data_IF_456517009383
#
_entry.id   IF_456517009383
#
_cell.length_a   1.000
_cell.length_b   1.000
_cell.length_c   1.000
_cell.angle_alpha   90.00
_cell.angle_beta   90.00
_cell.angle_gamma   90.00
#
_symmetry.space_group_name_H-M   'P 1'
#
loop_
_entity.id
_entity.type
_entity.pdbx_description
1 polymer ?
#
# COMPACT_ATOMS: atom_id res chain seq x y z
N UNK A 1 -40.11 -4.79 -59.97
CA UNK A 1 -39.31 -4.18 -58.72
C UNK A 1 -38.13 -4.65 -58.61
N UNK A 2 -36.94 -3.84 -58.34
CA UNK A 2 -35.27 -4.33 -58.44
C UNK A 2 -34.74 -4.64 -57.01
N UNK A 3 -34.60 -6.17 -57.39
CA UNK A 3 -34.05 -7.06 -56.52
C UNK A 3 -32.62 -6.00 -55.60
N UNK A 4 -32.01 -5.51 -56.11
CA UNK A 4 -30.75 -4.52 -55.27
C UNK A 4 -31.26 -3.80 -54.22
N UNK A 5 -32.88 -3.02 -54.38
CA UNK A 5 -33.48 -2.48 -53.26
C UNK A 5 -33.63 -2.89 -52.09
N UNK A 6 -34.60 -3.99 -52.41
CA UNK A 6 -34.79 -4.89 -51.67
C UNK A 6 -33.45 -5.45 -50.58
N UNK A 7 -32.33 -5.96 -51.10
CA UNK A 7 -30.90 -6.53 -49.77
C UNK A 7 -30.86 -5.21 -48.95
N UNK A 8 -30.83 -4.06 -49.55
CA UNK A 8 -30.53 -2.66 -48.81
C UNK A 8 -31.15 -2.70 -47.75
N UNK A 9 -32.52 -2.40 -48.00
CA UNK A 9 -33.98 -2.37 -46.75
C UNK A 9 -33.58 -3.91 -45.93
N UNK A 10 -33.13 -4.77 -46.38
CA UNK A 10 -33.41 -5.91 -45.41
C UNK A 10 -31.73 -6.27 -44.59
N UNK A 11 -30.68 -5.32 -45.03
CA UNK A 11 -29.69 -4.90 -44.46
C UNK A 11 -29.86 -4.09 -43.40
N UNK A 12 -30.61 -3.01 -43.69
CA UNK A 12 -30.69 -1.85 -42.51
C UNK A 12 -31.97 -2.33 -41.24
N UNK A 13 -32.69 -3.40 -42.07
CA UNK A 13 -33.67 -4.06 -40.95
C UNK A 13 -33.00 -5.03 -39.81
N UNK A 14 -31.86 -5.66 -40.55
CA UNK A 14 -30.81 -6.46 -39.78
C UNK A 14 -30.23 -5.95 -39.04
N UNK A 15 -29.51 -4.61 -39.24
CA UNK A 15 -28.85 -3.84 -38.69
C UNK A 15 -29.25 -3.31 -37.59
N UNK A 16 -30.74 -2.74 -37.54
CA UNK A 16 -31.56 -2.75 -36.54
C UNK A 16 -32.00 -3.67 -35.45
N UNK A 17 -32.10 -5.04 -36.01
CA UNK A 17 -32.69 -5.91 -34.95
C UNK A 17 -31.45 -6.10 -33.98
N UNK A 18 -29.69 -6.51 -35.18
CA UNK A 18 -29.09 -6.37 -34.07
C UNK A 18 -28.44 -5.15 -32.83
N UNK A 19 -28.80 -4.25 -33.24
CA UNK A 19 -28.75 -3.19 -32.79
C UNK A 19 -30.18 -2.98 -30.79
N UNK A 20 -31.28 -3.82 -31.17
CA UNK A 20 -31.86 -3.95 -30.57
C UNK A 20 -31.72 -4.88 -29.32
N UNK A 21 -31.11 -6.24 -30.02
CA UNK A 21 -31.00 -7.05 -29.67
C UNK A 21 -29.44 -6.92 -28.16
N UNK A 22 -28.39 -6.00 -28.85
CA UNK A 22 -27.59 -5.39 -28.21
C UNK A 22 -27.91 -4.44 -27.14
N UNK A 23 -28.53 -3.68 -27.13
CA UNK A 23 -29.19 -2.66 -26.34
C UNK A 23 -30.33 -3.13 -25.32
N UNK A 24 -30.96 -4.34 -25.49
CA UNK A 24 -31.22 -5.45 -24.36
C UNK A 24 -30.85 -6.09 -23.17
N UNK A 25 -29.12 -6.40 -23.45
CA UNK A 25 -28.15 -6.09 -22.73
C UNK A 25 -28.38 -5.40 -21.44
N UNK A 26 -29.26 -4.99 -21.40
CA UNK A 26 -29.43 -4.06 -19.63
C UNK A 26 -29.03 -4.85 -18.62
N UNK A 27 -27.42 -5.02 -18.04
CA UNK A 27 -27.09 -4.97 -16.94
C UNK A 27 -28.29 -4.89 -16.10
N UNK A 28 -29.06 -6.13 -15.45
CA UNK A 28 -29.32 -6.70 -14.33
C UNK A 28 -28.22 -6.86 -12.89
N UNK A 29 -27.18 -6.40 -13.09
CA UNK A 29 -26.22 -6.32 -12.22
C UNK A 29 -26.54 -4.99 -10.57
N UNK A 30 -27.65 -4.53 -10.77
CA UNK A 30 -27.65 -3.64 -9.41
C UNK A 30 -28.89 -3.33 -9.24
N UNK A 31 -29.60 -4.45 -8.52
CA UNK A 31 -30.78 -4.78 -7.47
C UNK A 31 -30.30 -5.55 -6.40
N UNK A 32 -29.49 -5.76 -6.07
CA UNK A 32 -29.40 -6.13 -4.73
C UNK A 32 -29.43 -4.72 -3.42
N UNK A 33 -30.81 -4.82 -3.00
CA UNK A 33 -30.62 -3.65 -2.30
C UNK A 33 -29.66 -3.93 -0.60
N UNK A 34 -28.44 -3.23 -1.02
CA UNK A 34 -27.84 -3.74 -0.07
C UNK A 34 -28.57 -3.10 1.56
N UNK A 35 -29.55 -3.80 2.21
CA UNK A 35 -29.81 -3.76 3.58
C UNK A 35 -28.72 -3.17 4.62
N UNK A 36 -27.72 -2.75 4.49
CA UNK A 36 -26.71 -2.99 5.05
C UNK A 36 -26.68 -1.58 5.96
N UNK A 37 -27.55 -1.76 7.20
CA UNK A 37 -27.19 -0.43 8.26
C UNK A 37 -25.67 -1.02 8.57
N UNK A 38 -25.09 0.27 7.33
CA UNK A 38 -23.49 0.57 7.68
C UNK A 38 -23.61 1.83 8.94
N UNK A 39 -23.44 1.76 10.04
CA UNK A 39 -23.31 2.37 10.97
C UNK A 39 -22.18 3.39 10.50
N UNK A 40 -22.27 4.44 9.94
CA UNK A 40 -21.45 5.31 9.67
C UNK A 40 -20.65 5.74 10.65
N UNK A 41 -19.83 5.22 10.54
CA UNK A 41 -18.33 5.17 11.48
C UNK A 41 -18.03 6.73 11.10
N UNK A 42 -18.34 7.62 11.96
CA UNK A 42 -17.95 9.27 11.90
C UNK A 42 -15.91 9.10 12.28
N UNK A 43 -15.63 9.18 11.24
CA UNK A 43 -13.85 8.91 11.62
C UNK A 43 -13.47 10.42 11.56
N UNK A 44 -12.68 10.28 12.56
CA UNK A 44 -11.77 11.92 12.42
C UNK A 44 -10.67 12.06 11.62
N UNK A 45 -10.10 13.09 11.65
CA UNK A 45 -8.56 13.23 10.83
C UNK A 45 -8.50 14.20 11.66
N UNK A 46 -6.53 14.84 11.76
CA UNK A 46 -5.84 15.61 12.34
C UNK A 46 -5.62 16.40 10.44
N UNK A 47 -5.92 17.94 10.94
CA UNK A 47 -5.71 19.25 9.87
C UNK A 47 -3.85 18.80 9.23
N UNK A 48 -4.01 18.84 8.38
CA UNK A 48 -2.61 18.78 7.89
C UNK A 48 -2.19 17.25 7.52
N UNK A 49 -2.85 16.81 6.38
CA UNK A 49 -3.03 15.19 5.45
C UNK A 49 -1.19 14.97 5.38
N UNK A 50 -0.21 14.67 6.04
CA UNK A 50 1.18 14.25 5.34
C UNK A 50 0.75 12.57 4.77
N UNK A 51 0.66 12.39 3.79
CA UNK A 51 1.02 11.32 3.06
C UNK A 51 1.42 9.91 3.10
N UNK A 52 1.90 9.91 4.54
CA UNK A 52 2.51 8.64 5.00
C UNK A 52 2.36 8.27 6.58
N UNK A 53 1.01 8.95 7.14
CA UNK A 53 1.07 8.90 8.93
C UNK A 53 -0.47 9.13 8.75
N UNK A 54 -1.36 9.23 8.03
CA UNK A 54 -2.49 10.42 8.44
C UNK A 54 -3.21 8.63 8.63
N UNK A 55 -3.56 8.87 10.02
CA UNK A 55 -4.89 8.05 10.35
C UNK A 55 -6.13 8.44 10.70
N UNK A 56 -7.47 7.14 11.04
CA UNK A 56 -8.52 7.70 11.03
C UNK A 56 -9.03 7.73 12.66
N UNK A 57 -9.49 7.79 13.07
CA UNK A 57 -10.04 8.10 14.56
C UNK A 57 -11.44 8.10 14.87
N UNK A 58 -11.95 7.51 15.89
CA UNK A 58 -13.32 7.65 16.55
C UNK A 58 -13.09 9.10 17.52
N UNK A 59 -14.32 9.43 17.77
CA UNK A 59 -14.43 10.51 18.87
C UNK A 59 -13.59 10.07 20.45
N UNK A 60 -12.89 11.14 20.66
CA UNK A 60 -11.98 10.58 21.81
C UNK A 60 -11.16 9.88 21.65
N UNK A 61 -10.47 9.77 20.72
CA UNK A 61 -9.23 9.24 20.50
C UNK A 61 -8.12 10.07 21.53
N UNK A 62 -7.21 9.69 21.94
CA UNK A 62 -6.24 10.28 22.70
C UNK A 62 -5.09 10.81 21.43
N UNK A 63 -4.90 10.18 20.30
CA UNK A 63 -4.19 10.94 19.45
C UNK A 63 -4.91 11.96 18.03
N UNK A 64 -6.39 12.20 18.24
CA UNK A 64 -7.20 12.93 17.82
C UNK A 64 -6.88 14.12 18.51
N UNK A 65 -6.00 15.06 17.81
CA UNK A 65 -5.60 16.80 18.04
C UNK A 65 -7.14 17.98 17.94
N UNK A 66 -6.52 18.92 18.28
CA UNK A 66 -8.12 20.01 18.17
C UNK A 66 -7.60 19.74 16.31
N UNK A 67 -8.65 20.17 15.70
CA UNK A 67 -8.98 20.62 13.90
C UNK A 67 -9.30 19.03 13.36
N UNK A 68 -10.46 18.55 13.92
CA UNK A 68 -11.51 17.36 13.47
C UNK A 68 -11.87 17.58 12.48
N UNK A 69 -12.15 16.85 11.64
CA UNK A 69 -13.07 16.62 10.21
C UNK A 69 -13.55 15.61 10.46
N UNK A 70 -14.96 15.37 10.33
CA UNK A 70 -15.80 14.28 10.31
C UNK A 70 -15.72 13.69 8.49
N UNK A 71 -15.47 12.84 8.18
CA UNK A 71 -15.53 11.60 7.51
C UNK A 71 -15.73 10.64 7.81
N UNK A 72 -16.36 10.27 6.38
CA UNK A 72 -17.13 8.72 6.71
C UNK A 72 -15.67 7.54 6.63
N UNK A 73 -15.75 6.04 7.19
CA UNK A 73 -14.55 5.51 6.91
C UNK A 73 -14.53 4.97 5.49
N UNK A 74 -15.15 4.73 4.68
CA UNK A 74 -15.07 4.46 3.05
C UNK A 74 -14.57 6.18 2.50
N UNK A 75 -14.47 7.01 2.93
CA UNK A 75 -14.00 8.04 2.43
C UNK A 75 -12.89 8.22 2.94
N UNK A 76 -12.63 8.23 3.95
CA UNK A 76 -10.61 7.82 4.87
C UNK A 76 -10.29 6.72 4.43
N UNK A 77 -10.50 5.53 4.02
CA UNK A 77 -9.70 4.62 3.11
C UNK A 77 -9.35 4.82 2.17
N UNK A 78 -10.19 5.38 1.19
CA UNK A 78 -10.58 6.06 -0.58
C UNK A 78 -9.11 6.87 -0.27
N UNK A 79 -9.12 7.93 0.82
CA UNK A 79 -8.19 9.11 0.78
C UNK A 79 -6.27 8.56 1.35
N UNK A 80 -6.80 6.88 1.71
CA UNK A 80 -5.22 5.85 1.71
C UNK A 80 -4.96 6.57 3.46
N UNK A 81 -6.16 6.63 4.21
CA UNK A 81 -5.79 6.74 5.83
C UNK A 81 -6.38 5.21 6.32
N UNK A 82 -5.29 5.19 7.23
CA UNK A 82 -5.29 3.81 7.36
C UNK A 82 -6.01 3.89 9.70
N UNK A 83 -6.57 2.80 9.83
CA UNK A 83 -7.14 2.69 11.15
C UNK A 83 -6.37 3.28 12.20
N UNK A 84 -6.65 4.14 13.17
CA UNK A 84 -5.45 4.12 14.43
C UNK A 84 -5.51 2.38 15.51
N UNK A 85 -4.04 2.21 15.85
CA UNK A 85 -4.12 1.46 16.03
C UNK A 85 -4.41 0.91 17.77
N UNK A 86 -5.12 1.92 18.24
CA UNK A 86 -5.53 2.34 19.50
C UNK A 86 -6.87 2.54 19.58
N UNK A 87 -7.32 3.14 19.01
CA UNK A 87 -9.19 3.18 18.95
C UNK A 87 -9.66 2.49 18.45
N UNK A 88 -8.94 2.08 17.21
CA UNK A 88 -9.67 0.72 15.89
C UNK A 88 -8.88 -0.43 15.96
N UNK A 89 -8.59 -1.07 17.27
CA UNK A 89 -7.64 -2.31 17.29
C UNK A 89 -8.27 -2.96 16.37
N UNK A 90 -9.34 -3.78 16.03
CA UNK A 90 -9.67 -4.67 15.35
C UNK A 90 -9.41 -4.77 13.72
N UNK A 91 -9.52 -3.03 13.66
CA UNK A 91 -9.78 -3.28 11.74
C UNK A 91 -8.16 -2.79 11.73
N UNK A 92 -7.52 -2.62 12.56
CA UNK A 92 -5.51 -2.69 12.53
C UNK A 92 -5.14 -3.51 12.00
N UNK A 93 -6.04 -4.94 12.64
CA UNK A 93 -5.55 -5.83 12.81
C UNK A 93 -5.94 -6.78 11.24
N UNK A 94 -6.86 -6.41 10.36
CA UNK A 94 -7.39 -6.89 9.19
C UNK A 94 -6.77 -6.14 7.75
N UNK A 95 -6.05 -4.87 8.38
CA UNK A 95 -5.22 -4.14 7.60
C UNK A 95 -3.72 -3.99 7.02
N UNK A 96 -3.14 -5.44 7.92
CA UNK A 96 -1.64 -5.70 7.76
C UNK A 96 -1.18 -6.01 5.99
N UNK A 97 -2.51 -6.55 5.26
CA UNK A 97 -2.16 -7.02 4.25
C UNK A 97 -1.82 -6.00 3.40
N UNK A 98 -2.34 -4.82 3.64
CA UNK A 98 -1.62 -3.98 2.55
C UNK A 98 -0.41 -3.04 3.36
N UNK A 99 -0.26 -3.49 4.27
CA UNK A 99 1.36 -3.35 4.97
C UNK A 99 2.07 -4.65 4.76
N UNK A 100 1.93 -5.32 3.17
CA UNK A 100 3.53 -6.36 3.26
C UNK A 100 4.78 -5.27 3.64
N UNK A 101 5.41 -5.77 4.81
CA UNK A 101 6.85 -4.84 5.25
C UNK A 101 7.53 -5.87 4.56
N UNK A 102 7.93 -5.10 3.23
CA UNK A 102 9.27 -5.09 2.57
C UNK A 102 10.64 -6.12 3.76
N UNK A 103 10.71 -7.20 3.76
CA UNK A 103 11.91 -7.33 4.57
C UNK A 103 13.00 -7.09 3.49
N UNK A 104 13.49 -6.06 3.46
CA UNK A 104 15.00 -5.19 2.83
C UNK A 104 16.26 -5.74 3.68
N UNK A 105 16.88 -6.78 3.48
CA UNK A 105 17.72 -7.48 4.20
C UNK A 105 19.13 -6.54 3.71
N UNK A 106 18.85 -5.34 4.71
CA UNK A 106 20.66 -4.69 4.00
C UNK A 106 21.43 -5.05 4.13
N UNK A 107 22.37 -5.11 2.87
CA UNK A 107 23.70 -6.01 2.60
C UNK A 107 24.47 -5.16 4.25
N UNK A 108 25.25 -5.83 4.66
CA UNK A 108 26.57 -5.01 5.55
C UNK A 108 28.00 -5.06 4.61
N UNK A 109 28.20 -3.92 5.10
CA UNK A 109 29.21 -3.47 4.01
C UNK A 109 30.20 -2.71 4.57
N UNK A 110 31.49 -3.60 4.74
CA UNK A 110 32.62 -2.77 5.45
C UNK A 110 33.44 -2.20 4.54
N UNK A 111 34.28 -0.88 4.82
CA UNK A 111 35.01 -0.23 3.85
C UNK A 111 36.48 -0.26 4.12
N UNK A 112 36.32 -0.09 5.68
CA UNK A 112 37.78 0.27 5.75
C UNK A 112 38.00 -0.51 7.33
N UNK A 113 39.02 -1.42 7.32
CA UNK A 113 39.81 -1.53 8.21
C UNK A 113 39.43 -1.11 9.97
N UNK A 114 39.20 -2.11 10.97
CA UNK A 114 38.70 -1.29 12.33
C UNK A 114 39.81 -1.39 13.12
N UNK A 115 41.11 -2.25 12.95
CA UNK A 115 42.44 -2.32 13.71
C UNK A 115 43.35 -1.43 13.86
N UNK A 116 43.88 -1.00 15.15
CA UNK A 116 44.72 -0.19 15.82
C UNK A 116 45.84 -0.82 15.43
N UNK A 117 46.93 0.19 14.45
CA UNK A 117 48.43 -0.47 15.16
C UNK A 117 49.16 -0.17 15.98
N UNK A 118 50.33 -0.72 16.25
CA UNK A 118 50.99 -0.54 17.97
C UNK A 118 50.86 1.09 18.01
N UNK A 119 51.17 2.02 16.76
CA UNK A 119 51.55 3.16 17.15
C UNK A 119 50.13 3.89 17.48
N UNK A 120 49.09 3.21 17.68
CA UNK A 120 47.87 3.35 17.90
C UNK A 120 46.82 3.61 16.64
N UNK A 121 47.34 4.28 15.81
CA UNK A 121 46.66 4.80 14.44
C UNK A 121 45.88 3.65 14.37
N UNK A 122 44.93 3.84 13.05
CA UNK A 122 43.65 3.05 12.55
C UNK A 122 44.51 2.61 11.43
N UNK A 123 44.07 1.31 10.89
CA UNK A 123 44.34 0.40 9.93
C UNK A 123 43.98 1.00 8.36
N UNK A 124 44.58 1.95 7.69
CA UNK A 124 44.07 2.67 6.15
C UNK A 124 43.29 1.76 5.00
N UNK A 125 43.95 0.35 5.33
CA UNK A 125 43.70 -0.76 4.30
C UNK A 125 41.91 -0.78 4.23
N UNK A 126 41.58 -1.67 3.43
CA UNK A 126 40.03 -1.45 2.76
C UNK A 126 39.76 -3.46 3.45
N UNK A 127 38.33 -3.19 4.53
CA UNK A 127 38.14 -4.26 4.63
C UNK A 127 37.75 -5.69 3.85
N UNK A 128 37.75 -6.74 3.78
CA UNK A 128 37.27 -7.70 3.78
C UNK A 128 35.80 -7.71 3.37
N UNK A 129 34.84 -8.34 2.55
CA UNK A 129 33.43 -8.35 2.29
C UNK A 129 33.05 -9.01 3.34
N UNK A 130 33.73 -10.28 4.18
CA UNK A 130 32.81 -11.02 5.52
C UNK A 130 33.09 -10.32 6.48
N UNK A 131 34.50 -9.71 7.02
CA UNK A 131 34.38 -9.08 8.44
C UNK A 131 35.27 -7.61 8.10
N UNK A 132 35.11 -7.14 9.42
CA UNK A 132 35.59 -5.60 9.77
C UNK A 132 37.10 -5.57 9.32
N UNK A 133 37.64 -6.40 9.21
CA UNK A 133 39.33 -6.81 9.23
C UNK A 133 40.00 -6.76 7.62
N UNK A 134 40.97 -6.09 7.19
CA UNK A 134 41.67 -6.44 6.34
C UNK A 134 42.41 -7.66 6.01
N UNK A 135 43.16 -8.40 5.24
CA UNK A 135 43.56 -10.02 5.01
C UNK A 135 44.93 -9.62 5.89
N UNK A 136 45.76 -8.36 6.37
CA UNK A 136 46.93 -8.83 7.56
C UNK A 136 46.19 -9.10 8.85
N UNK A 137 44.88 -8.69 8.93
CA UNK A 137 44.06 -8.72 10.50
C UNK A 137 42.99 -9.47 10.24
N UNK A 138 42.86 -10.54 9.61
CA UNK A 138 41.70 -11.40 9.23
C UNK A 138 41.62 -12.53 10.64
N UNK A 139 42.86 -12.30 10.84
CA UNK A 139 43.29 -13.17 12.45
C UNK A 139 41.97 -12.72 13.68
N UNK A 140 42.04 -11.38 13.43
CA UNK A 140 41.42 -11.00 15.09
C UNK A 140 39.95 -10.93 14.57
N UNK A 141 39.42 -10.78 13.22
CA UNK A 141 37.75 -11.54 12.88
C UNK A 141 37.38 -12.91 12.92
N UNK A 142 38.38 -13.90 12.88
CA UNK A 142 38.24 -15.08 12.74
C UNK A 142 38.36 -15.90 14.90
N UNK A 143 38.16 -14.99 15.36
CA UNK A 143 37.83 -15.29 16.62
C UNK A 143 36.56 -14.81 17.28
N UNK A 144 36.08 -16.00 16.84
CA UNK A 144 34.77 -16.11 17.65
C UNK A 144 35.01 -15.87 18.98
N UNK A 145 34.35 -14.77 19.79
CA UNK A 145 34.16 -15.03 21.40
C UNK A 145 33.51 -16.20 22.24
N UNK A 146 33.93 -17.47 22.39
CA UNK A 146 33.37 -18.34 23.10
C UNK A 146 32.43 -18.03 23.68
#
# INVERSE_FOLDING_TARGET
>A
MNSFVLMGEMSRIAAGICFLMVMSLKVSAQSSSDTTTFKEIVAFTTRGVNASGARYHIDGCRYLKNGQIHVDERLALQRGLLPCSICLKDRSKVLPILREKKIYSKKVVFRKCVFKTKSGAKCERPAIEEYRYCKIHEGRGKKVRK
#
